data_IF_100531869209
#
_entry.id   IF_100531869209
#
_cell.length_a   1.000
_cell.length_b   1.000
_cell.length_c   1.000
_cell.angle_alpha   90.00
_cell.angle_beta   90.00
_cell.angle_gamma   90.00
#
_symmetry.space_group_name_H-M   'P 1'
#
loop_
_entity.id
_entity.type
_entity.pdbx_description
1 polymer ?
#
# COMPACT_ATOMS: atom_id res chain seq x y z
N UNK A 1 -14.90 50.02 -43.82
CA UNK A 1 -14.80 48.68 -44.14
C UNK A 1 -15.18 48.35 -42.38
N UNK A 2 -16.23 47.84 -42.13
CA UNK A 2 -16.93 47.89 -40.86
C UNK A 2 -16.47 46.20 -40.49
N UNK A 3 -15.56 46.28 -39.68
CA UNK A 3 -15.57 44.52 -39.14
C UNK A 3 -17.12 44.74 -37.90
N UNK A 4 -17.70 43.57 -38.24
CA UNK A 4 -18.93 42.72 -37.75
C UNK A 4 -18.30 42.29 -36.72
N UNK A 5 -18.48 42.60 -35.25
CA UNK A 5 -17.79 42.13 -34.07
C UNK A 5 -19.26 41.41 -33.61
N UNK A 6 -19.34 40.05 -33.72
CA UNK A 6 -20.03 39.41 -33.52
C UNK A 6 -19.76 38.80 -31.81
N UNK A 7 -21.02 39.10 -31.07
CA UNK A 7 -21.20 38.53 -29.99
C UNK A 7 -20.28 37.11 -29.32
N UNK A 8 -19.50 37.67 -27.97
CA UNK A 8 -18.67 36.53 -27.90
C UNK A 8 -19.43 34.76 -28.40
N UNK A 9 -18.51 34.08 -28.79
CA UNK A 9 -18.59 32.32 -28.57
C UNK A 9 -18.62 31.89 -27.20
N UNK A 10 -20.00 31.81 -27.02
CA UNK A 10 -19.98 30.93 -25.09
C UNK A 10 -19.51 29.52 -26.01
N UNK A 11 -18.23 29.03 -25.26
CA UNK A 11 -17.98 27.43 -24.91
C UNK A 11 -17.97 26.94 -23.69
N UNK A 12 -18.80 25.90 -23.55
CA UNK A 12 -18.92 25.27 -22.78
C UNK A 12 -18.15 23.62 -22.50
N UNK A 13 -17.22 23.03 -21.43
CA UNK A 13 -16.67 22.23 -21.70
C UNK A 13 -16.59 21.51 -20.42
N UNK A 14 -17.27 20.12 -20.60
CA UNK A 14 -17.55 19.16 -19.62
C UNK A 14 -16.59 17.72 -19.32
N UNK A 15 -16.10 17.59 -18.64
CA UNK A 15 -15.47 16.41 -18.20
C UNK A 15 -16.72 14.67 -17.87
N UNK A 16 -16.69 14.35 -18.19
CA UNK A 16 -17.26 12.61 -18.27
C UNK A 16 -16.36 11.53 -18.18
N UNK A 17 -17.02 10.70 -16.83
CA UNK A 17 -16.35 9.48 -15.94
C UNK A 17 -16.65 8.43 -17.62
N UNK A 18 -16.34 7.29 -17.44
CA UNK A 18 -16.27 6.45 -18.50
C UNK A 18 -17.96 5.63 -18.79
N UNK A 19 -18.62 6.00 -17.91
CA UNK A 19 -20.01 6.00 -17.24
C UNK A 19 -21.03 6.72 -18.32
N UNK A 20 -19.88 7.93 -18.54
CA UNK A 20 -20.68 9.45 -19.33
C UNK A 20 -21.47 10.44 -18.14
N UNK A 21 -21.40 10.03 -16.98
CA UNK A 21 -21.54 11.08 -16.28
C UNK A 21 -20.27 12.04 -15.78
N UNK A 22 -21.35 13.72 -15.73
CA UNK A 22 -20.73 14.61 -15.54
C UNK A 22 -19.81 14.61 -14.88
N UNK A 23 -18.63 14.72 -14.58
CA UNK A 23 -17.45 15.01 -13.16
C UNK A 23 -17.18 16.27 -13.11
N UNK A 24 -17.37 17.66 -14.18
CA UNK A 24 -16.76 18.91 -14.04
C UNK A 24 -17.46 19.58 -14.81
N UNK A 25 -18.04 20.75 -15.32
CA UNK A 25 -18.58 21.41 -16.17
C UNK A 25 -17.63 22.65 -15.82
N UNK A 26 -16.56 23.23 -16.65
CA UNK A 26 -16.65 24.66 -16.89
C UNK A 26 -16.84 25.39 -17.62
N UNK A 27 -17.35 26.88 -17.43
CA UNK A 27 -18.57 27.90 -18.08
C UNK A 27 -17.68 28.87 -18.62
N UNK A 28 -18.06 29.10 -19.56
CA UNK A 28 -17.10 30.07 -20.28
C UNK A 28 -15.79 30.71 -20.81
N UNK A 29 -15.32 29.77 -22.11
CA UNK A 29 -14.68 30.56 -22.81
C UNK A 29 -15.25 31.36 -24.08
N UNK A 30 -15.13 32.97 -23.52
CA UNK A 30 -15.38 34.27 -24.24
C UNK A 30 -14.54 34.27 -25.25
N UNK A 31 -14.15 33.58 -26.22
CA UNK A 31 -13.37 33.51 -27.20
C UNK A 31 -13.68 34.82 -28.01
N UNK A 32 -13.26 35.41 -28.58
CA UNK A 32 -12.97 36.83 -29.64
C UNK A 32 -12.06 36.31 -30.65
N UNK A 33 -10.95 36.13 -30.37
CA UNK A 33 -9.71 35.81 -30.97
C UNK A 33 -8.58 34.37 -30.63
N UNK A 34 -7.45 34.12 -31.54
CA UNK A 34 -7.20 33.14 -32.11
C UNK A 34 -6.00 32.67 -30.89
N UNK A 35 -6.77 32.86 -29.46
CA UNK A 35 -5.31 32.22 -28.44
C UNK A 35 -5.82 30.76 -28.03
N UNK A 36 -4.51 29.71 -27.93
CA UNK A 36 -4.43 28.43 -26.91
C UNK A 36 -5.52 28.58 -25.48
N UNK A 37 -6.07 28.08 -25.54
CA UNK A 37 -6.81 28.07 -24.07
C UNK A 37 -6.31 26.94 -23.12
N UNK A 38 -5.71 26.89 -22.11
CA UNK A 38 -5.34 25.67 -21.21
C UNK A 38 -6.64 25.68 -20.12
N UNK A 39 -7.13 24.51 -20.56
CA UNK A 39 -8.45 24.10 -19.15
C UNK A 39 -7.84 22.96 -17.99
N UNK A 40 -8.12 23.04 -16.97
CA UNK A 40 -7.13 22.14 -16.01
C UNK A 40 -8.68 21.71 -15.24
N UNK A 41 -8.75 20.49 -14.99
CA UNK A 41 -9.50 19.70 -14.27
C UNK A 41 -8.70 18.95 -13.04
N UNK A 42 -9.69 19.62 -11.90
CA UNK A 42 -8.56 18.71 -10.97
C UNK A 42 -9.70 17.93 -9.75
N UNK A 43 -8.56 17.17 -9.27
CA UNK A 43 -9.40 15.91 -8.02
C UNK A 43 -9.97 15.09 -8.82
N UNK A 44 -9.90 14.45 -9.73
CA UNK A 44 -10.24 13.11 -10.29
C UNK A 44 -10.16 11.82 -9.64
N UNK A 45 -10.53 11.08 -10.03
CA UNK A 45 -9.78 9.76 -9.42
C UNK A 45 -9.44 9.12 -10.96
N UNK A 46 -9.31 8.04 -10.16
CA UNK A 46 -8.74 7.16 -11.28
C UNK A 46 -9.64 6.40 -12.18
N UNK A 47 -9.67 6.39 -13.54
CA UNK A 47 -10.72 6.03 -14.25
C UNK A 47 -9.95 6.77 -15.34
N UNK A 48 -11.28 6.39 -16.90
CA UNK A 48 -11.09 6.49 -17.80
C UNK A 48 -12.31 7.76 -18.06
N UNK A 49 -11.95 8.93 -19.02
CA UNK A 49 -12.52 10.44 -19.06
C UNK A 49 -12.33 10.66 -20.74
N UNK A 50 -13.79 11.17 -20.61
CA UNK A 50 -14.21 11.68 -21.95
C UNK A 50 -14.53 13.64 -21.97
N UNK A 51 -13.94 14.45 -22.72
CA UNK A 51 -13.98 15.55 -22.98
C UNK A 51 -15.50 15.85 -23.68
N UNK A 52 -16.12 16.69 -22.87
CA UNK A 52 -16.91 17.32 -24.08
C UNK A 52 -17.16 18.98 -24.20
N UNK A 53 -16.98 19.04 -25.41
CA UNK A 53 -17.03 20.72 -25.65
C UNK A 53 -18.29 21.17 -26.55
N UNK A 54 -19.12 21.90 -25.85
CA UNK A 54 -20.73 22.38 -26.67
C UNK A 54 -20.11 24.03 -26.61
N UNK A 55 -20.49 24.41 -28.17
CA UNK A 55 -20.79 25.79 -28.08
C UNK A 55 -22.34 26.26 -28.54
N UNK A 56 -22.57 27.40 -27.59
CA UNK A 56 -24.17 27.51 -27.95
C UNK A 56 -23.81 29.09 -29.09
N UNK A 57 -23.53 29.19 -30.41
CA UNK A 57 -23.79 30.30 -30.62
C UNK A 57 -24.95 29.88 -32.26
N UNK A 58 -25.45 31.35 -32.50
CA UNK A 58 -26.84 31.49 -33.47
C UNK A 58 -26.15 31.00 -35.01
N UNK A 59 -27.24 30.07 -35.47
CA UNK A 59 -27.50 30.43 -37.24
C UNK A 59 -25.69 30.20 -37.76
N UNK A 60 -25.55 28.83 -38.28
CA UNK A 60 -24.97 28.40 -39.55
C UNK A 60 -23.83 27.45 -39.39
N UNK A 61 -22.82 27.53 -38.60
CA UNK A 61 -21.83 26.71 -38.35
C UNK A 61 -21.89 25.82 -37.06
N UNK A 62 -21.71 24.31 -37.36
CA UNK A 62 -21.42 23.43 -36.21
C UNK A 62 -20.07 22.98 -36.46
N UNK A 63 -19.14 24.02 -35.18
CA UNK A 63 -18.09 23.17 -34.89
C UNK A 63 -18.03 22.49 -34.35
N UNK A 64 -18.14 21.12 -35.07
CA UNK A 64 -17.64 19.80 -33.78
C UNK A 64 -16.69 18.92 -33.35
N UNK A 65 -15.75 19.80 -32.60
CA UNK A 65 -15.05 19.82 -31.72
C UNK A 65 -14.72 18.10 -30.93
N UNK A 66 -14.54 17.02 -31.27
CA UNK A 66 -14.04 15.92 -30.48
C UNK A 66 -12.82 15.83 -30.61
N UNK A 67 -12.22 16.09 -29.05
CA UNK A 67 -10.74 15.61 -29.20
C UNK A 67 -11.06 14.55 -28.00
N UNK A 68 -10.74 13.47 -28.25
CA UNK A 68 -10.07 12.09 -26.89
C UNK A 68 -9.05 12.53 -26.00
N UNK A 69 -8.97 12.49 -25.15
CA UNK A 69 -7.48 12.76 -24.56
C UNK A 69 -7.51 11.58 -23.68
N UNK A 70 -7.12 10.56 -23.35
CA UNK A 70 -7.23 9.37 -22.90
C UNK A 70 -6.37 9.42 -21.53
N UNK A 71 -6.09 9.64 -20.16
CA UNK A 71 -5.14 10.37 -19.79
C UNK A 71 -5.43 8.58 -18.48
N UNK A 72 -4.86 8.33 -18.77
CA UNK A 72 -4.40 7.42 -17.62
C UNK A 72 -3.73 7.26 -16.53
N UNK A 73 -4.03 7.59 -15.43
CA UNK A 73 -3.71 7.76 -13.94
C UNK A 73 -3.05 6.54 -13.75
N UNK A 74 -1.77 6.26 -13.67
CA UNK A 74 -1.10 4.81 -12.79
C UNK A 74 -0.66 5.24 -11.39
N UNK A 75 -0.79 4.35 -10.92
CA UNK A 75 -0.42 4.57 -9.37
C UNK A 75 0.97 4.63 -9.64
N UNK A 76 1.71 5.99 -9.41
CA UNK A 76 3.02 6.29 -9.44
C UNK A 76 3.31 5.89 -8.28
N UNK A 77 4.29 4.83 -7.70
CA UNK A 77 4.80 5.20 -6.53
C UNK A 77 6.48 5.04 -6.40
N UNK A 78 7.07 6.19 -5.69
CA UNK A 78 8.52 5.62 -4.93
C UNK A 78 8.66 5.08 -4.17
N UNK A 79 9.87 4.24 -4.30
CA UNK A 79 10.09 3.44 -3.42
C UNK A 79 11.29 4.37 -2.37
N UNK A 80 10.99 4.35 -1.20
CA UNK A 80 11.54 5.59 -0.54
C UNK A 80 13.32 4.74 -0.02
N UNK A 81 13.86 3.77 -0.93
CA UNK A 81 14.96 3.47 -1.18
C UNK A 81 14.88 1.53 -0.63
N UNK A 82 16.09 1.14 -0.95
CA UNK A 82 16.67 -0.12 -0.36
C UNK A 82 16.35 -0.31 1.36
N UNK A 83 15.46 -1.34 2.01
CA UNK A 83 15.11 -1.30 3.15
C UNK A 83 16.93 -1.43 3.63
N UNK A 84 16.80 -0.91 5.14
CA UNK A 84 18.47 -0.79 5.80
C UNK A 84 19.07 -2.17 5.97
N UNK A 85 20.02 -2.75 6.32
CA UNK A 85 20.78 -4.14 6.16
C UNK A 85 20.33 -4.12 7.46
N UNK A 86 19.64 -5.46 7.34
CA UNK A 86 19.60 -6.25 9.20
C UNK A 86 20.52 -6.94 9.41
N UNK A 87 20.85 -6.51 10.44
CA UNK A 87 22.23 -7.24 11.48
C UNK A 87 21.63 -8.06 12.37
N UNK A 88 22.03 -9.88 12.87
CA UNK A 88 21.52 -10.26 13.98
C UNK A 88 22.94 -11.25 14.30
N UNK A 89 22.28 -11.91 14.67
CA UNK A 89 23.34 -13.60 15.50
C UNK A 89 22.15 -15.18 15.26
N UNK A 90 22.72 -15.33 14.60
CA UNK A 90 21.86 -17.09 14.26
C UNK A 90 21.31 -17.96 15.86
N UNK A 91 22.44 -17.13 16.90
CA UNK A 91 22.71 -18.16 17.83
C UNK A 91 22.41 -17.08 19.39
N UNK A 92 21.64 -15.81 18.87
CA UNK A 92 21.02 -15.09 19.92
C UNK A 92 20.48 -15.36 21.19
N UNK A 93 19.73 -16.61 20.89
CA UNK A 93 18.99 -17.11 21.91
C UNK A 93 19.55 -18.59 22.01
N UNK A 94 20.52 -19.19 21.75
CA UNK A 94 20.79 -19.98 21.69
C UNK A 94 22.04 -20.47 23.68
N UNK A 95 21.40 -21.49 24.18
CA UNK A 95 22.48 -21.75 25.29
C UNK A 95 23.42 -22.29 25.33
N UNK A 96 24.06 -22.92 23.82
CA UNK A 96 25.16 -23.56 23.89
C UNK A 96 26.45 -22.66 23.00
N UNK A 97 25.51 -21.80 22.38
CA UNK A 97 26.53 -20.66 21.81
C UNK A 97 27.97 -20.34 21.58
N UNK A 98 28.54 -20.46 22.81
CA UNK A 98 30.13 -20.83 23.17
C UNK A 98 30.64 -22.15 22.82
N UNK A 99 29.96 -23.02 21.88
CA UNK A 99 30.22 -24.16 21.79
C UNK A 99 30.35 -24.44 20.72
N UNK A 100 29.64 -23.48 19.95
CA UNK A 100 29.58 -24.13 18.04
C UNK A 100 30.50 -23.63 17.36
N UNK A 101 30.95 -24.88 16.31
CA UNK A 101 32.10 -24.59 15.35
C UNK A 101 31.86 -24.29 13.95
N UNK A 102 30.83 -24.91 13.85
CA UNK A 102 30.17 -24.34 12.63
C UNK A 102 28.91 -23.99 11.78
N UNK A 103 28.48 -23.35 11.63
CA UNK A 103 27.18 -22.96 10.70
C UNK A 103 27.30 -23.24 9.23
N UNK A 104 26.00 -23.32 9.19
CA UNK A 104 25.18 -23.81 7.53
C UNK A 104 24.38 -22.93 6.72
N UNK A 105 24.04 -23.02 6.00
CA UNK A 105 23.14 -22.57 5.40
C UNK A 105 23.00 -22.77 3.78
N UNK A 106 22.24 -23.22 3.00
CA UNK A 106 21.82 -23.36 2.03
C UNK A 106 22.65 -24.87 1.39
N UNK A 107 23.14 -25.58 2.25
CA UNK A 107 24.63 -26.72 2.15
C UNK A 107 25.75 -25.81 1.75
N UNK A 108 25.93 -24.52 2.04
CA UNK A 108 27.37 -23.98 2.61
C UNK A 108 27.82 -24.27 3.91
N UNK A 109 29.11 -24.22 3.98
CA UNK A 109 29.38 -23.87 5.69
C UNK A 109 30.22 -23.16 6.07
N UNK A 110 30.66 -22.65 6.96
CA UNK A 110 31.34 -21.99 7.71
C UNK A 110 31.83 -22.15 8.72
N UNK A 111 32.94 -21.90 8.94
CA UNK A 111 33.59 -22.13 10.56
C UNK A 111 35.04 -21.57 10.71
N UNK A 112 35.26 -21.57 12.19
CA UNK A 112 36.42 -20.53 12.37
C UNK A 112 38.27 -21.06 11.93
N UNK A 113 37.87 -22.86 11.72
CA UNK A 113 39.08 -23.42 11.05
C UNK A 113 39.19 -23.35 9.52
N UNK A 114 37.75 -22.97 8.60
CA UNK A 114 37.76 -23.12 7.65
C UNK A 114 38.14 -21.75 6.59
N UNK A 115 38.43 -22.84 5.33
CA UNK A 115 38.93 -22.11 4.56
C UNK A 115 38.36 -20.71 4.14
N UNK A 116 36.76 -20.50 3.79
CA UNK A 116 35.67 -20.00 3.86
C UNK A 116 35.15 -18.75 5.05
N UNK A 117 35.30 -17.68 5.36
CA UNK A 117 35.24 -16.82 6.25
C UNK A 117 33.65 -16.27 6.33
N UNK A 118 32.48 -16.86 5.59
CA UNK A 118 31.31 -16.13 5.22
C UNK A 118 30.92 -17.42 3.83
N UNK A 119 29.35 -17.36 4.26
CA UNK A 119 28.52 -17.83 3.21
C UNK A 119 27.47 -16.85 2.92
N UNK A 120 27.77 -16.79 2.07
CA UNK A 120 26.27 -15.94 1.03
C UNK A 120 24.84 -16.55 0.18
N UNK A 121 23.81 -16.31 0.45
CA UNK A 121 23.32 -16.84 0.24
C UNK A 121 22.33 -16.08 -0.38
N UNK A 122 22.07 -16.05 -1.90
CA UNK A 122 21.13 -15.22 -2.41
C UNK A 122 19.35 -15.87 -2.26
N UNK A 123 18.74 -14.96 -1.75
CA UNK A 123 17.51 -15.07 -1.38
C UNK A 123 16.37 -14.28 -2.25
N UNK A 124 15.33 -14.36 -2.28
CA UNK A 124 14.05 -13.71 -3.36
C UNK A 124 13.96 -12.28 -3.08
N UNK A 125 14.04 -11.94 -1.61
CA UNK A 125 13.94 -10.26 -1.00
C UNK A 125 15.57 -9.59 -1.09
N UNK A 126 16.62 -10.11 -1.16
CA UNK A 126 17.78 -10.06 -0.50
C UNK A 126 19.00 -11.16 -0.51
N UNK A 127 20.07 -10.38 -0.20
CA UNK A 127 21.36 -11.43 0.36
C UNK A 127 21.67 -11.52 1.49
N UNK A 128 21.35 -12.95 1.81
CA UNK A 128 22.06 -13.27 3.63
C UNK A 128 23.66 -13.69 2.95
N UNK A 129 24.30 -12.47 4.28
CA UNK A 129 25.51 -13.41 4.69
C UNK A 129 25.67 -13.61 6.15
N UNK A 130 26.56 -14.59 6.26
CA UNK A 130 26.54 -15.28 7.60
C UNK A 130 28.41 -15.54 7.81
N UNK A 131 28.93 -14.99 8.81
CA UNK A 131 30.20 -15.40 9.28
C UNK A 131 30.49 -16.60 10.28
N UNK A 132 31.91 -16.77 10.16
CA UNK A 132 32.03 -18.24 11.56
C UNK A 132 32.30 -17.70 12.91
N UNK A 133 31.39 -16.41 13.17
CA UNK A 133 30.30 -16.33 14.77
C UNK A 133 29.08 -16.38 14.44
N UNK A 134 28.64 -16.48 13.64
CA UNK A 134 27.24 -16.37 13.16
C UNK A 134 26.67 -15.40 13.64
N UNK A 135 27.06 -14.80 13.31
CA UNK A 135 26.26 -13.12 12.80
C UNK A 135 26.47 -13.32 11.29
N UNK A 136 24.99 -12.48 11.11
CA UNK A 136 24.55 -12.26 9.96
C UNK A 136 23.94 -11.23 10.00
N UNK A 137 24.36 -10.70 7.93
CA UNK A 137 23.87 -9.65 7.82
C UNK A 137 23.02 -10.04 6.55
N UNK A 138 21.67 -9.16 6.29
CA UNK A 138 20.55 -9.37 4.79
C UNK A 138 20.66 -8.07 4.34
N UNK A 139 20.58 -7.94 3.20
CA UNK A 139 20.64 -6.85 2.25
C UNK A 139 19.36 -7.26 1.48
N UNK A 140 18.54 -6.27 1.88
CA UNK A 140 17.46 -6.23 0.90
C UNK A 140 17.90 -5.68 -0.70
N UNK A 141 17.24 -6.05 -1.30
CA UNK A 141 17.28 -5.93 -3.15
C UNK A 141 16.66 -4.71 -3.31
N UNK A 142 15.47 -4.47 -2.49
CA UNK A 142 14.85 -3.32 -2.76
C UNK A 142 13.84 -3.27 -3.89
N UNK A 143 13.80 -4.71 -4.63
CA UNK A 143 12.41 -4.51 -5.75
C UNK A 143 11.56 -5.24 -5.23
N UNK A 144 11.92 -6.19 -4.59
CA UNK A 144 10.80 -7.17 -4.03
C UNK A 144 10.76 -7.31 -2.39
N UNK A 145 9.41 -7.91 -1.89
CA UNK A 145 9.59 -7.09 -0.62
C UNK A 145 8.32 -8.61 -0.20
N UNK A 146 8.90 -8.98 1.25
CA UNK A 146 7.82 -10.28 1.79
C UNK A 146 8.79 -10.66 3.06
N UNK A 147 7.95 -11.51 3.18
CA UNK A 147 9.09 -12.24 4.30
C UNK A 147 9.86 -13.78 3.81
N UNK A 148 11.00 -13.54 4.43
CA UNK A 148 11.87 -14.67 3.59
C UNK A 148 12.41 -15.68 5.31
N UNK A 149 12.63 -17.16 4.78
CA UNK A 149 12.65 -18.12 5.54
C UNK A 149 14.01 -18.56 5.07
N UNK A 150 15.14 -18.61 6.13
CA UNK A 150 16.38 -19.29 5.90
C UNK A 150 16.60 -20.21 6.52
N UNK A 151 16.84 -21.62 6.26
CA UNK A 151 16.80 -23.02 7.41
C UNK A 151 18.24 -22.61 7.66
N UNK A 152 18.91 -23.37 8.62
CA UNK A 152 20.21 -23.33 9.36
C UNK A 152 20.50 -24.21 9.61
N UNK A 153 21.69 -24.26 9.99
CA UNK A 153 22.18 -25.24 10.98
C UNK A 153 23.38 -24.98 11.62
N UNK A 154 23.22 -25.69 12.74
CA UNK A 154 24.73 -25.32 14.20
C UNK A 154 25.38 -26.72 14.53
N UNK A 155 26.35 -26.49 14.42
CA UNK A 155 27.04 -28.22 14.96
C UNK A 155 28.30 -27.55 15.86
N UNK A 156 28.05 -28.24 17.11
CA UNK A 156 29.09 -28.21 17.88
C UNK A 156 30.49 -28.57 17.83
N UNK A 157 31.69 -28.63 18.39
CA UNK A 157 33.13 -29.32 18.26
C UNK A 157 32.90 -30.69 18.14
N UNK A 158 31.78 -31.34 19.19
CA UNK A 158 31.80 -32.69 19.33
C UNK A 158 31.12 -33.35 18.46
N UNK A 159 30.56 -32.83 17.24
CA UNK A 159 29.76 -32.89 16.15
C UNK A 159 28.19 -33.21 16.33
N UNK A 160 27.80 -32.87 17.34
CA UNK A 160 26.36 -32.43 17.32
C UNK A 160 25.93 -31.21 16.49
N UNK A 161 24.64 -31.48 15.80
CA UNK A 161 24.00 -30.52 15.61
C UNK A 161 22.46 -30.41 15.21
N UNK A 162 21.86 -29.09 15.12
CA UNK A 162 20.79 -28.46 15.45
C UNK A 162 20.31 -27.99 14.42
N UNK A 163 19.12 -27.59 13.64
CA UNK A 163 18.72 -26.86 12.99
C UNK A 163 17.31 -25.95 13.27
N UNK A 164 17.23 -25.18 12.71
CA UNK A 164 16.32 -23.76 13.34
C UNK A 164 15.95 -23.00 11.72
N UNK A 165 15.03 -21.87 11.96
CA UNK A 165 14.82 -21.02 10.82
C UNK A 165 15.06 -19.73 11.18
N UNK A 166 15.86 -19.02 10.49
CA UNK A 166 15.76 -17.55 10.33
C UNK A 166 15.13 -17.06 9.54
N UNK A 167 14.21 -15.62 9.79
CA UNK A 167 13.03 -15.46 9.33
C UNK A 167 13.60 -14.12 8.85
N UNK A 168 13.22 -13.50 7.94
CA UNK A 168 13.96 -12.30 7.72
C UNK A 168 12.08 -11.59 6.81
N UNK A 169 11.79 -10.20 7.67
CA UNK A 169 10.81 -9.27 7.63
C UNK A 169 11.59 -8.26 6.41
N UNK A 170 11.18 -8.60 5.34
CA UNK A 170 11.32 -7.29 4.19
C UNK A 170 10.19 -6.66 3.64
N UNK A 171 9.62 -5.67 4.69
CA UNK A 171 8.12 -4.74 4.46
C UNK A 171 8.55 -3.89 2.90
N UNK A 172 7.95 -3.61 2.58
CA UNK A 172 7.57 -2.06 1.42
C UNK A 172 7.87 -0.85 2.59
N UNK A 173 8.87 -0.16 1.74
CA UNK A 173 8.48 1.73 2.51
C UNK A 173 8.09 2.54 1.27
N UNK A 174 6.55 2.27 1.05
CA UNK A 174 6.22 2.86 -0.45
C UNK A 174 6.00 4.37 0.23
N UNK A 175 6.05 5.65 -1.03
CA UNK A 175 5.15 6.96 -1.30
C UNK A 175 4.93 6.98 -2.45
N UNK A 176 3.32 7.06 -2.03
CA UNK A 176 2.82 7.04 -3.30
C UNK A 176 2.54 8.55 -3.65
N UNK A 177 1.64 8.84 -4.98
CA UNK A 177 1.67 9.80 -5.67
C UNK A 177 0.82 11.30 -4.96
N UNK A 178 0.27 12.42 -5.21
CA UNK A 178 -0.60 13.28 -5.21
C UNK A 178 -1.74 12.86 -5.63
N UNK A 179 -2.06 11.79 -6.25
CA UNK A 179 -3.55 11.47 -6.45
C UNK A 179 -3.74 10.41 -6.17
N UNK A 180 -4.76 10.09 -6.14
CA UNK A 180 -6.13 8.78 -5.86
C UNK A 180 -4.78 7.26 -6.21
N UNK A 181 -4.17 6.76 -5.08
CA UNK A 181 -3.52 5.37 -5.58
C UNK A 181 -4.01 4.36 -4.74
N UNK A 182 -3.79 3.35 -4.98
CA UNK A 182 -4.08 2.07 -4.41
C UNK A 182 -3.07 0.92 -4.23
N UNK A 183 -2.93 0.31 -3.13
CA UNK A 183 -1.35 -0.62 -2.97
C UNK A 183 -2.45 -2.00 -2.04
N UNK A 184 -1.78 -3.15 -2.46
CA UNK A 184 -2.13 -4.22 -1.66
C UNK A 184 -0.92 -4.40 -0.78
N UNK A 185 -1.58 -4.63 0.54
CA UNK A 185 -0.53 -5.02 1.83
C UNK A 185 0.12 -5.98 0.82
N UNK A 186 1.34 -6.54 1.62
CA UNK A 186 2.31 -8.23 1.55
C UNK A 186 2.40 -8.81 2.87
N UNK A 187 2.55 -9.99 2.98
CA UNK A 187 2.72 -10.73 3.86
C UNK A 187 4.07 -9.73 4.76
N UNK A 188 4.81 -9.25 4.61
CA UNK A 188 6.03 -8.29 5.63
C UNK A 188 4.80 -7.14 6.24
N UNK A 189 5.69 -6.53 7.16
CA UNK A 189 5.16 -5.43 7.74
C UNK A 189 5.56 -4.00 7.08
N UNK A 190 4.56 -3.87 6.04
CA UNK A 190 4.46 -2.90 5.36
C UNK A 190 4.95 -1.20 5.96
N UNK A 191 5.05 -0.62 5.13
CA UNK A 191 4.78 1.12 6.04
C UNK A 191 4.06 1.72 4.20
N UNK A 192 3.29 2.64 4.45
CA UNK A 192 2.78 3.35 3.52
C UNK A 192 2.77 4.92 4.03
N UNK A 193 3.04 5.61 3.01
CA UNK A 193 2.79 7.11 3.08
C UNK A 193 2.07 7.43 1.71
N UNK A 194 1.33 7.79 1.88
CA UNK A 194 -0.02 7.65 0.59
C UNK A 194 -0.26 9.16 -0.43
N UNK A 195 0.15 10.35 0.69
CA UNK A 195 0.61 11.71 0.06
C UNK A 195 -1.18 12.86 -0.10
N UNK A 196 -1.44 12.88 -1.14
CA UNK A 196 -2.59 13.46 -1.34
C UNK A 196 -2.97 12.78 -2.09
N UNK A 197 -4.74 12.52 -2.32
CA UNK A 197 -5.72 12.12 -2.86
C UNK A 197 -6.36 11.06 -2.00
N UNK A 198 -7.22 10.45 -2.35
CA UNK A 198 -8.38 9.96 -1.83
C UNK A 198 -7.82 8.32 -1.71
N UNK A 199 -6.83 7.78 -1.27
CA UNK A 199 -6.15 6.70 -1.43
C UNK A 199 -6.64 5.48 -0.89
N UNK A 200 -6.54 4.59 -1.16
CA UNK A 200 -7.19 2.96 -0.63
C UNK A 200 -5.76 2.16 -0.53
N UNK A 201 -5.53 2.01 0.59
CA UNK A 201 -4.62 0.61 1.56
C UNK A 201 -5.57 -0.64 1.41
N UNK A 202 -5.11 -1.85 0.45
CA UNK A 202 -6.21 -3.06 -0.08
C UNK A 202 -5.70 -4.25 0.81
N UNK A 203 -6.21 -4.63 1.89
CA UNK A 203 -5.93 -5.72 2.50
C UNK A 203 -6.40 -7.33 1.90
N UNK A 204 -6.00 -8.29 1.18
CA UNK A 204 -6.15 -9.33 0.93
C UNK A 204 -6.27 -10.96 1.77
N UNK A 205 -6.98 -11.72 1.59
CA UNK A 205 -6.42 -12.77 1.66
C UNK A 205 -5.39 -13.69 1.09
N UNK A 206 -4.08 -13.57 1.80
CA UNK A 206 -2.72 -14.15 1.03
C UNK A 206 -2.49 -15.50 1.97
N UNK A 207 -2.98 -15.87 2.77
CA UNK A 207 -2.63 -17.23 3.65
C UNK A 207 -3.71 -17.06 4.65
N UNK A 208 -5.28 -18.75 3.78
CA UNK A 208 -5.98 -18.77 4.53
C UNK A 208 -5.81 -19.16 6.15
N UNK A 209 -4.69 -19.94 6.54
CA UNK A 209 -4.56 -20.80 7.80
C UNK A 209 -4.14 -19.39 8.55
N UNK A 210 -3.39 -18.55 8.57
CA UNK A 210 -3.59 -16.98 8.86
C UNK A 210 -4.16 -16.52 9.83
N UNK A 211 -4.09 -15.79 11.02
CA UNK A 211 -4.85 -15.16 11.62
C UNK A 211 -5.37 -13.62 11.28
N UNK A 212 -4.05 -12.95 10.66
CA UNK A 212 -4.29 -11.87 9.59
C UNK A 212 -4.27 -12.16 8.32
N UNK A 213 -4.78 -13.21 7.85
CA UNK A 213 -4.94 -13.65 6.25
C UNK A 213 -3.72 -13.54 5.98
N UNK A 214 -2.94 -13.89 6.48
CA UNK A 214 -1.50 -13.63 5.68
C UNK A 214 -0.61 -12.54 5.32
N UNK A 215 -1.11 -11.46 6.18
CA UNK A 215 -0.94 -10.15 5.56
C UNK A 215 0.07 -9.83 6.73
N UNK A 216 1.14 -8.68 6.48
CA UNK A 216 2.07 -8.03 8.25
C UNK A 216 0.86 -7.58 8.64
N UNK A 217 1.80 -6.93 10.00
CA UNK A 217 1.29 -5.77 10.61
C UNK A 217 1.52 -4.83 10.12
N UNK A 218 0.89 -3.70 9.32
CA UNK A 218 1.14 -2.70 8.59
C UNK A 218 1.16 -1.08 9.21
N UNK A 219 1.96 -0.32 8.28
CA UNK A 219 1.85 1.00 9.18
C UNK A 219 1.20 2.17 8.22
N UNK A 220 0.34 2.75 8.40
CA UNK A 220 0.04 3.55 7.46
C UNK A 220 0.46 5.51 8.57
N UNK A 221 1.36 5.88 7.44
CA UNK A 221 1.60 7.30 8.44
C UNK A 221 0.79 8.37 8.24
N UNK A 222 0.28 8.75 7.42
CA UNK A 222 -0.41 9.57 6.73
C UNK A 222 -1.68 9.65 6.27
N UNK A 223 -2.55 8.65 7.23
CA UNK A 223 -4.10 8.21 6.81
C UNK A 223 -4.48 9.42 7.26
N UNK A 224 -5.54 10.12 6.44
CA UNK A 224 -6.36 11.37 6.45
C UNK A 224 -7.56 10.84 6.62
N UNK A 225 -8.58 10.90 8.64
CA UNK A 225 -9.65 10.92 8.50
C UNK A 225 -10.48 11.96 8.17
N UNK A 226 -11.44 11.43 7.40
CA UNK A 226 -12.69 12.05 6.89
C UNK A 226 -14.09 11.84 6.25
N UNK A 227 -14.62 12.32 5.96
CA UNK A 227 -16.37 11.64 5.37
C UNK A 227 -15.91 11.98 3.67
N UNK A 228 -15.68 10.38 3.22
CA UNK A 228 -15.59 10.44 1.91
C UNK A 228 -16.28 11.43 0.86
N UNK A 229 -17.51 11.39 0.95
CA UNK A 229 -17.97 12.16 -0.32
C UNK A 229 -17.58 13.56 0.12
N UNK A 230 -17.65 14.42 1.58
CA UNK A 230 -17.42 15.92 1.59
C UNK A 230 -15.97 15.94 2.22
N UNK A 231 -15.01 15.32 2.63
CA UNK A 231 -13.36 15.68 3.04
C UNK A 231 -12.22 15.51 1.58
N UNK A 232 -12.09 16.01 1.30
CA UNK A 232 -11.20 15.76 -0.29
C UNK A 232 -9.65 15.17 0.67
N UNK A 233 -9.61 14.11 -0.28
CA UNK A 233 -8.34 13.15 0.02
C UNK A 233 -8.66 12.49 1.32
N UNK A 234 -10.07 11.82 1.95
CA UNK A 234 -10.40 11.14 3.21
C UNK A 234 -9.91 10.24 2.33
N UNK A 235 -9.06 9.21 2.92
CA UNK A 235 -8.43 7.98 2.59
C UNK A 235 -9.97 6.50 2.70
N UNK A 236 -8.85 5.29 2.57
CA UNK A 236 -9.74 4.61 3.00
C UNK A 236 -9.15 2.85 2.96
N UNK A 237 -9.50 2.06 3.75
CA UNK A 237 -8.96 0.72 4.28
C UNK A 237 -9.85 0.10 3.71
N UNK A 238 -9.41 -0.68 2.87
CA UNK A 238 -10.21 -2.19 2.36
C UNK A 238 -10.14 -3.28 2.82
N UNK A 239 -10.65 -4.47 3.47
CA UNK A 239 -10.85 -5.44 4.08
C UNK A 239 -11.95 -6.36 3.16
N UNK A 240 -12.41 -5.77 2.03
CA UNK A 240 -13.33 -6.62 1.78
C UNK A 240 -12.71 -8.01 1.13
N UNK A 241 -11.91 -8.30 0.50
CA UNK A 241 -11.20 -9.83 -0.17
C UNK A 241 -10.37 -9.56 1.52
N UNK A 242 -10.60 -10.33 2.38
CA UNK A 242 -9.74 -10.10 3.11
C UNK A 242 -10.61 -10.80 3.99
N UNK A 243 -12.02 -10.50 4.33
CA UNK A 243 -12.80 -10.74 5.13
C UNK A 243 -14.56 -11.17 3.81
N UNK A 244 -14.11 -11.88 2.84
CA UNK A 244 -14.89 -12.12 1.96
C UNK A 244 -15.36 -13.53 2.06
N UNK A 245 -15.76 -13.63 3.29
CA UNK A 245 -16.44 -15.34 3.18
C UNK A 245 -18.09 -15.36 3.39
N UNK A 246 -18.70 -14.18 3.19
CA UNK A 246 -20.11 -14.14 2.63
C UNK A 246 -20.88 -13.82 4.13
N UNK A 247 -20.34 -13.64 5.13
CA UNK A 247 -20.74 -13.87 6.54
C UNK A 247 -20.81 -12.20 6.94
N UNK A 248 -19.68 -11.36 6.93
CA UNK A 248 -19.56 -10.26 7.45
C UNK A 248 -20.51 -9.01 6.79
N UNK A 249 -21.12 -7.90 7.16
CA UNK A 249 -22.01 -7.01 7.31
C UNK A 249 -22.21 -5.91 8.07
N UNK A 250 -22.61 -4.70 8.04
CA UNK A 250 -22.75 -3.99 8.84
C UNK A 250 -23.23 -3.91 10.69
N UNK A 251 -24.19 -4.71 10.31
CA UNK A 251 -24.92 -5.51 11.59
C UNK A 251 -23.81 -6.31 12.77
N UNK A 252 -22.46 -6.87 11.87
CA UNK A 252 -21.94 -7.71 12.84
C UNK A 252 -20.30 -7.42 12.30
N UNK A 253 -19.94 -6.45 11.73
CA UNK A 253 -18.47 -5.88 11.49
C UNK A 253 -17.90 -6.42 12.72
N UNK A 254 -18.63 -5.60 13.73
CA UNK A 254 -17.90 -5.04 15.17
C UNK A 254 -17.10 -6.92 16.02
N UNK A 255 -17.43 -7.65 15.15
CA UNK A 255 -17.37 -8.84 16.09
C UNK A 255 -15.81 -9.39 15.06
N UNK A 256 -15.74 -8.80 13.66
CA UNK A 256 -14.61 -9.36 12.67
C UNK A 256 -14.11 -8.05 12.93
N UNK A 257 -13.68 -6.89 12.89
CA UNK A 257 -13.03 -5.63 13.28
C UNK A 257 -12.90 -5.08 14.45
N UNK A 258 -11.52 -5.05 15.31
CA UNK A 258 -11.32 -4.08 16.23
C UNK A 258 -10.75 -2.86 15.86
N UNK A 259 -10.69 -1.44 16.53
CA UNK A 259 -10.19 -0.67 16.37
C UNK A 259 -10.16 0.51 17.82
N UNK A 260 -8.33 0.54 17.76
CA UNK A 260 -8.38 0.71 19.29
C UNK A 260 -7.23 2.25 19.21
N UNK A 261 -7.42 3.00 19.90
CA UNK A 261 -6.85 4.14 19.67
C UNK A 261 -6.27 4.09 21.30
N UNK A 262 -4.59 4.29 21.14
CA UNK A 262 -3.55 4.89 22.11
C UNK A 262 -3.52 5.81 22.39
N UNK A 263 -4.07 6.35 23.38
CA UNK A 263 -3.61 8.27 23.51
C UNK A 263 -2.24 8.30 24.20
N UNK A 264 -1.76 7.36 24.13
CA UNK A 264 0.06 7.88 24.92
C UNK A 264 0.73 7.53 23.86
N UNK A 265 1.04 6.48 22.43
CA UNK A 265 1.42 6.76 21.51
C UNK A 265 1.01 8.11 20.17
N UNK A 266 -0.66 8.18 20.61
CA UNK A 266 -1.23 8.75 19.44
C UNK A 266 -1.57 7.97 18.17
N UNK A 267 -1.81 6.80 18.44
CA UNK A 267 -1.73 5.73 17.10
C UNK A 267 -3.19 5.79 17.28
N UNK A 268 -3.89 4.70 16.39
CA UNK A 268 -4.89 3.69 16.26
C UNK A 268 -4.66 2.67 15.52
N UNK A 269 -4.69 1.67 16.26
CA UNK A 269 -4.50 0.27 15.17
C UNK A 269 -5.71 -0.28 14.99
N UNK A 270 -5.76 -0.85 14.12
CA UNK A 270 -7.06 -1.54 12.92
C UNK A 270 -6.48 -3.51 13.51
N UNK A 271 -7.45 -3.88 13.79
CA UNK A 271 -7.44 -5.66 14.23
C UNK A 271 -8.33 -6.46 13.64
N UNK A 272 -8.03 -7.40 12.87
CA UNK A 272 -8.91 -8.35 12.59
C UNK A 272 -9.02 -9.63 13.47
N UNK A 273 -10.47 -10.19 13.44
CA UNK A 273 -10.53 -11.62 13.97
C UNK A 273 -11.49 -12.17 12.92
N UNK A 274 -11.15 -13.04 11.80
CA UNK A 274 -11.23 -13.54 10.52
C UNK A 274 -12.84 -14.40 10.85
N UNK A 275 -12.61 -15.12 11.77
CA UNK A 275 -13.86 -16.00 12.04
C UNK A 275 -15.07 -15.19 13.03
N UNK A 276 -14.72 -14.07 13.74
CA UNK A 276 -15.72 -13.16 14.20
C UNK A 276 -15.53 -13.79 15.92
N UNK A 277 -16.65 -14.15 16.18
CA UNK A 277 -16.84 -15.23 17.58
C UNK A 277 -16.27 -16.58 17.65
N UNK A 278 -15.63 -17.30 16.71
CA UNK A 278 -15.51 -18.15 16.69
C UNK A 278 -14.03 -18.44 17.02
N UNK A 279 -13.47 -19.55 17.29
CA UNK A 279 -12.33 -19.84 17.60
C UNK A 279 -11.11 -20.49 16.87
N UNK A 280 -11.20 -20.34 15.35
CA UNK A 280 -10.13 -20.59 14.88
C UNK A 280 -9.20 -19.69 14.73
N UNK A 281 -9.59 -18.45 14.52
CA UNK A 281 -8.89 -17.13 14.79
C UNK A 281 -8.78 -15.85 16.05
N UNK A 282 -8.22 -15.80 16.42
CA UNK A 282 -8.07 -14.69 17.72
C UNK A 282 -7.69 -13.16 16.93
N UNK A 283 -8.41 -11.94 17.74
CA UNK A 283 -8.08 -10.80 17.11
C UNK A 283 -6.88 -10.24 16.85
N UNK A 284 -6.03 -10.14 16.33
CA UNK A 284 -4.74 -9.84 15.78
C UNK A 284 -4.87 -8.28 15.09
N UNK A 285 -3.78 -7.79 15.73
CA UNK A 285 -3.25 -6.32 14.88
C UNK A 285 -2.51 -6.69 13.63
N UNK A 286 -3.12 -6.05 12.49
CA UNK A 286 -3.37 -5.55 11.33
C UNK A 286 -2.77 -4.27 10.60
N UNK A 287 -3.61 -3.24 11.41
CA UNK A 287 -2.62 -1.78 10.38
C UNK A 287 -2.85 -1.14 11.50
N UNK A 288 -1.02 -0.57 11.92
CA UNK A 288 -1.42 1.08 12.39
C UNK A 288 -1.26 2.13 11.75
N UNK A 289 -2.51 3.08 12.09
CA UNK A 289 -2.86 4.65 11.84
C UNK A 289 -1.96 5.37 12.63
N UNK A 290 -1.00 5.72 12.00
CA UNK A 290 0.07 6.77 12.31
C UNK A 290 -0.39 8.28 13.44
N UNK A 291 -0.21 8.53 14.08
CA UNK A 291 -1.18 10.04 14.46
C UNK A 291 -2.54 10.63 14.53
N UNK A 292 -3.43 9.42 14.20
CA UNK A 292 -4.68 9.62 13.84
C UNK A 292 -5.58 8.69 15.03
N UNK A 293 -6.22 9.49 15.36
CA UNK A 293 -7.49 9.04 16.46
C UNK A 293 -8.86 8.87 15.47
N UNK A 294 -9.17 7.53 16.03
CA UNK A 294 -9.96 7.03 15.40
C UNK A 294 -11.21 6.01 15.97
N UNK A 295 -12.18 5.70 15.83
CA UNK A 295 -12.90 4.44 16.46
C UNK A 295 -13.54 3.81 15.45
N UNK A 296 -13.79 2.39 14.92
CA UNK A 296 -14.95 1.76 14.03
C UNK A 296 -15.88 2.29 13.82
N UNK A 297 -16.55 3.11 14.46
CA UNK A 297 -18.26 3.61 14.08
C UNK A 297 -17.57 4.86 13.31
N UNK A 298 -16.69 5.38 13.86
CA UNK A 298 -15.90 6.84 12.79
C UNK A 298 -15.87 6.40 11.38
N UNK A 299 -14.78 5.38 11.62
CA UNK A 299 -14.30 4.85 9.93
C UNK A 299 -15.47 4.26 9.13
N UNK A 300 -16.33 4.11 9.89
CA UNK A 300 -17.67 3.41 9.32
C UNK A 300 -18.45 4.79 8.87
N UNK A 301 -18.92 5.77 9.48
CA UNK A 301 -19.56 6.66 9.56
C UNK A 301 -18.91 7.91 8.25
N UNK A 302 -17.60 7.69 8.36
CA UNK A 302 -16.95 8.49 6.84
C UNK A 302 -16.55 7.52 5.83
N UNK A 303 -17.23 6.37 5.64
CA UNK A 303 -17.04 5.40 4.64
C UNK A 303 -15.53 5.32 4.23
N UNK A 304 -14.83 5.43 5.41
CA UNK A 304 -13.49 5.17 5.37
C UNK A 304 -12.70 3.44 5.32
N UNK A 305 -13.63 2.46 5.84
CA UNK A 305 -13.47 1.47 6.12
C UNK A 305 -15.06 0.28 4.76
N UNK A 306 -13.84 -0.06 4.19
CA UNK A 306 -14.34 -1.29 2.55
C UNK A 306 -14.45 -2.71 3.23
N UNK A 307 -15.78 -3.65 3.59
CA UNK A 307 -15.62 -5.10 3.54
C UNK A 307 -16.98 -5.45 3.45
#
# INVERSE_FOLDING_TARGET
MFKQVGPPLNVTITLKDSTGTIIQTNAQIKALDSDDYEIKFTGLQAGNYTIEAKSTAFLGNIYNFKGTAEKTFFNEFESQGVPAEVKGSLISNDLGAGTIASYSVAGQTVSALGVAKTITVQGLYGTLTVNEKGEYTYKPSGKAYGVETFEYTIKSEAGSGDTAKLTIDVGMNLTASANNDSVSSSGAADTFTMGSGSDTVIFKLLNAADATGGNGTDTWTDFKKGHVPSVPDADKIDLHALLDDGKVNAGNLSDYVKVTFDQASGNTTVAIDRDGKATDYESTDLLVLKNTNATLQELLNNQQLLF
#
